data_IF_034705960634
#
_entry.id   IF_034705960634
#
_cell.length_a   1.000
_cell.length_b   1.000
_cell.length_c   1.000
_cell.angle_alpha   90.00
_cell.angle_beta   90.00
_cell.angle_gamma   90.00
#
_symmetry.space_group_name_H-M   'P 1'
#
loop_
_entity.id
_entity.type
_entity.pdbx_description
1 polymer ?
#
# COMPACT_ATOMS: atom_id res chain seq x y z
N UNK A 1 -2.85 -13.65 17.70
CA UNK A 1 -4.04 -14.73 18.66
C UNK A 1 -3.97 -14.36 20.42
N UNK A 2 -5.09 -14.06 21.20
CA UNK A 2 -4.68 -14.35 22.19
C UNK A 2 -5.03 -15.06 22.85
N UNK A 3 -5.35 -16.13 23.99
CA UNK A 3 -6.38 -16.53 24.41
C UNK A 3 -6.25 -17.40 25.88
N UNK A 4 -7.17 -17.34 26.76
CA UNK A 4 -7.12 -18.21 27.92
C UNK A 4 -6.06 -17.32 28.72
N UNK A 5 -6.55 -17.64 30.46
CA UNK A 5 -5.44 -16.82 31.42
C UNK A 5 -5.30 -18.22 32.63
N UNK A 6 -5.44 -19.05 32.44
CA UNK A 6 -5.25 -20.31 33.42
C UNK A 6 -5.02 -21.66 32.50
N UNK A 7 -3.89 -22.18 32.82
CA UNK A 7 -3.81 -24.00 32.06
C UNK A 7 -4.71 -25.27 32.33
N UNK A 8 -5.62 -24.79 33.23
CA UNK A 8 -6.79 -26.15 33.63
C UNK A 8 -8.24 -25.30 33.87
N UNK A 9 -8.30 -24.03 33.15
CA UNK A 9 -9.58 -23.91 32.82
C UNK A 9 -9.87 -23.70 30.95
N UNK A 10 -11.16 -23.95 30.66
CA UNK A 10 -11.40 -23.31 29.62
C UNK A 10 -11.50 -22.23 29.38
N UNK A 11 -11.25 -21.69 28.31
CA UNK A 11 -10.86 -20.45 28.12
C UNK A 11 -12.48 -19.54 27.77
N UNK A 12 -12.95 -18.75 28.02
CA UNK A 12 -14.44 -17.84 27.72
C UNK A 12 -14.13 -17.08 26.64
N UNK A 13 -12.55 -16.43 26.39
CA UNK A 13 -12.41 -15.17 25.13
C UNK A 13 -11.17 -15.75 24.61
N UNK A 14 -11.34 -15.42 23.32
CA UNK A 14 -10.03 -15.50 22.19
C UNK A 14 -10.18 -13.97 21.60
N UNK A 15 -9.00 -13.15 21.53
CA UNK A 15 -8.75 -12.27 20.11
C UNK A 15 -7.81 -12.56 18.97
N UNK A 16 -8.26 -12.22 17.95
CA UNK A 16 -7.21 -12.41 16.72
C UNK A 16 -7.65 -11.26 15.68
N UNK A 17 -5.87 -10.19 15.34
CA UNK A 17 -6.10 -9.69 14.80
C UNK A 17 -5.70 -10.46 13.26
N UNK A 18 -6.31 -9.86 12.44
CA UNK A 18 -5.70 -10.30 10.67
C UNK A 18 -5.66 -8.87 9.92
N UNK A 19 -4.95 -8.92 9.11
CA UNK A 19 -4.06 -8.09 8.64
C UNK A 19 -4.50 -8.96 6.99
N UNK A 20 -4.96 -8.27 5.85
CA UNK A 20 -5.58 -8.31 4.65
C UNK A 20 -4.71 -7.38 3.72
N UNK A 21 -4.09 -7.58 2.64
CA UNK A 21 -3.68 -7.27 1.89
C UNK A 21 -3.82 -7.56 0.29
N UNK A 22 -4.46 -6.76 -0.65
CA UNK A 22 -4.42 -6.56 -2.14
C UNK A 22 -4.11 -5.87 -3.04
N UNK A 23 -4.19 -6.33 -3.93
CA UNK A 23 -4.03 -5.13 -5.15
C UNK A 23 -5.42 -4.92 -5.85
N UNK A 24 -6.48 -5.17 -5.23
CA UNK A 24 -7.35 -4.82 -5.80
C UNK A 24 -8.79 -4.88 -4.88
N UNK A 25 -9.64 -3.31 -4.88
CA UNK A 25 -10.54 -3.27 -3.86
C UNK A 25 -11.67 -4.10 -3.91
N UNK A 26 -11.78 -5.15 -5.14
CA UNK A 26 -12.74 -5.64 -5.12
C UNK A 26 -12.78 -7.13 -4.27
N UNK A 27 -11.54 -7.29 -4.34
CA UNK A 27 -11.01 -8.37 -3.52
C UNK A 27 -10.54 -8.15 -2.16
N UNK A 28 -9.97 -7.38 -1.57
CA UNK A 28 -10.38 -6.59 -0.23
C UNK A 28 -12.04 -6.81 0.20
N UNK A 29 -12.71 -6.45 -0.46
CA UNK A 29 -14.41 -6.02 -0.06
C UNK A 29 -14.82 -8.01 -0.07
N UNK A 30 -14.07 -8.65 -0.80
CA UNK A 30 -14.47 -10.45 -0.68
C UNK A 30 -14.05 -10.77 0.44
N UNK A 31 -12.99 -10.48 1.00
CA UNK A 31 -12.30 -10.92 2.00
C UNK A 31 -13.30 -10.75 3.80
N UNK A 32 -12.98 -8.79 3.51
CA UNK A 32 -14.25 -8.60 4.18
C UNK A 32 -15.11 -9.84 4.99
N UNK A 33 -16.31 -9.21 3.37
CA UNK A 33 -17.36 -10.26 3.48
C UNK A 33 -17.19 -11.80 4.28
N UNK A 34 -16.07 -12.77 3.73
CA UNK A 34 -15.99 -13.78 3.67
C UNK A 34 -15.87 -13.45 5.57
N UNK A 35 -14.98 -12.78 5.94
CA UNK A 35 -14.43 -12.71 7.79
C UNK A 35 -15.74 -12.20 8.40
N UNK A 36 -16.61 -11.43 8.21
CA UNK A 36 -18.01 -10.78 8.81
C UNK A 36 -18.95 -11.98 8.25
N UNK A 37 -19.11 -12.57 7.73
CA UNK A 37 -20.43 -13.95 7.41
C UNK A 37 -19.54 -15.59 8.19
N UNK A 38 -18.44 -15.40 8.87
CA UNK A 38 -17.70 -16.42 9.52
C UNK A 38 -19.33 -16.75 10.56
N UNK A 39 -19.56 -18.33 10.53
CA UNK A 39 -20.48 -18.79 11.53
C UNK A 39 -19.55 -19.08 12.72
N UNK A 40 -20.29 -19.30 13.74
CA UNK A 40 -19.52 -19.50 14.65
C UNK A 40 -19.82 -21.54 14.90
N UNK A 41 -18.61 -22.41 14.80
CA UNK A 41 -18.51 -23.67 14.83
C UNK A 41 -19.22 -24.76 16.57
N UNK A 42 -18.95 -23.47 17.70
CA UNK A 42 -19.37 -24.29 18.09
C UNK A 42 -20.88 -22.87 18.66
N UNK A 43 -22.22 -23.18 18.42
CA UNK A 43 -23.56 -22.34 18.74
C UNK A 43 -23.28 -22.21 20.40
N UNK A 44 -22.52 -21.89 21.01
CA UNK A 44 -22.41 -21.28 22.24
C UNK A 44 -21.53 -20.04 22.35
N UNK A 45 -20.82 -20.27 20.80
CA UNK A 45 -19.88 -18.72 20.95
C UNK A 45 -20.57 -17.72 20.23
N UNK A 46 -19.89 -16.65 20.46
CA UNK A 46 -20.42 -15.44 19.71
C UNK A 46 -18.79 -14.97 18.56
N UNK A 47 -18.95 -14.93 17.39
CA UNK A 47 -18.10 -13.79 17.06
C UNK A 47 -18.35 -12.20 16.70
N UNK A 48 -17.46 -11.58 17.17
CA UNK A 48 -17.19 -9.75 17.11
C UNK A 48 -16.45 -9.93 16.43
N UNK A 49 -16.67 -8.69 15.43
CA UNK A 49 -15.63 -8.53 14.12
C UNK A 49 -15.78 -6.94 14.01
N UNK A 50 -14.59 -6.44 14.60
CA UNK A 50 -14.40 -5.15 14.69
C UNK A 50 -13.47 -4.52 13.47
N UNK A 51 -13.41 -3.36 12.67
CA UNK A 51 -12.58 -2.87 12.05
C UNK A 51 -13.14 -2.75 10.64
N UNK A 52 -11.91 -2.79 9.79
CA UNK A 52 -12.13 -3.29 8.26
C UNK A 52 -10.56 -2.59 7.32
N UNK A 53 -10.29 -2.75 6.46
CA UNK A 53 -9.73 -2.22 5.45
C UNK A 53 -9.25 -0.63 5.64
N UNK A 54 -8.55 -0.49 6.47
CA UNK A 54 -7.95 0.76 6.19
C UNK A 54 -6.97 1.70 5.41
N UNK A 55 -6.65 1.15 4.67
CA UNK A 55 -5.74 1.44 3.09
C UNK A 55 -6.37 0.76 2.28
N UNK A 56 -6.84 1.40 1.13
CA UNK A 56 -7.56 1.01 0.00
C UNK A 56 -6.22 0.60 -0.85
N UNK A 57 -6.17 -0.07 -1.81
CA UNK A 57 -5.45 -0.11 -2.66
C UNK A 57 -4.90 1.08 -3.72
N UNK A 58 -3.63 1.11 -3.97
CA UNK A 58 -3.21 1.84 -5.18
C UNK A 58 -3.20 1.19 -6.07
N UNK A 59 -4.57 1.13 -7.50
CA UNK A 59 -4.57 0.62 -8.70
C UNK A 59 -3.87 0.67 -9.66
N UNK A 60 -3.41 0.00 -10.40
CA UNK A 60 -3.13 0.60 -11.56
C UNK A 60 -3.77 1.59 -12.29
N UNK A 61 -5.10 1.29 -12.77
CA UNK A 61 -6.08 2.71 -13.22
C UNK A 61 -5.81 4.14 -12.73
N UNK A 62 -5.07 4.26 -11.62
CA UNK A 62 -5.28 5.40 -10.95
C UNK A 62 -3.69 5.71 -11.02
N UNK A 63 -2.68 5.20 -11.60
CA UNK A 63 -1.18 5.43 -11.80
C UNK A 63 -0.48 5.50 -12.73
N UNK A 64 -1.19 4.39 -13.46
CA UNK A 64 -0.25 3.79 -14.94
C UNK A 64 -0.06 5.19 -16.02
N UNK A 65 -1.38 5.96 -15.92
CA UNK A 65 -1.00 7.33 -16.84
C UNK A 65 0.55 8.19 -16.50
N UNK A 66 0.28 8.47 -15.31
CA UNK A 66 1.49 9.36 -14.99
C UNK A 66 2.39 8.49 -14.89
N UNK A 67 2.68 7.57 -14.68
CA UNK A 67 3.88 6.23 -14.99
C UNK A 67 4.41 6.94 -16.45
N UNK A 68 3.79 6.63 -17.59
CA UNK A 68 4.21 6.85 -18.50
C UNK A 68 4.81 8.05 -19.19
N UNK A 69 4.11 9.06 -18.42
CA UNK A 69 4.49 10.26 -18.56
C UNK A 69 6.08 10.27 -18.01
N UNK A 70 5.98 10.13 -16.58
CA UNK A 70 7.26 10.05 -15.84
C UNK A 70 8.54 9.08 -16.77
N UNK A 71 8.23 8.28 -17.52
CA UNK A 71 8.94 7.46 -18.53
C UNK A 71 9.44 8.50 -19.23
N UNK A 72 8.86 8.81 -20.01
CA UNK A 72 8.34 9.81 -21.45
C UNK A 72 10.03 10.88 -20.80
N UNK A 73 9.69 11.49 -19.30
CA UNK A 73 10.73 12.72 -18.81
C UNK A 73 11.74 11.64 -18.42
N UNK A 74 12.38 11.02 -18.12
CA UNK A 74 13.02 10.41 -17.77
C UNK A 74 14.47 9.94 -18.80
N UNK A 75 12.85 9.35 -19.67
CA UNK A 75 14.21 9.41 -21.48
C UNK A 75 14.82 10.77 -21.88
N UNK A 76 13.88 11.92 -21.80
CA UNK A 76 14.25 12.81 -22.06
C UNK A 76 15.85 13.56 -21.25
N UNK A 77 15.75 13.34 -20.15
CA UNK A 77 16.72 13.51 -19.17
C UNK A 77 17.84 12.32 -19.18
N UNK A 78 17.73 11.44 -20.37
CA UNK A 78 18.94 10.54 -20.92
C UNK A 78 19.07 9.36 -19.67
N UNK A 79 18.07 9.29 -18.64
CA UNK A 79 18.38 8.39 -17.61
C UNK A 79 17.82 7.06 -18.47
N UNK A 80 18.06 5.73 -17.62
CA UNK A 80 17.54 4.70 -18.13
C UNK A 80 16.25 4.53 -17.55
N UNK A 81 15.51 3.44 -18.25
CA UNK A 81 13.65 3.37 -17.65
C UNK A 81 13.76 2.83 -16.69
N UNK A 82 13.04 3.41 -15.72
CA UNK A 82 12.51 3.89 -14.17
C UNK A 82 12.05 2.61 -14.06
N UNK A 83 11.57 1.85 -14.60
CA UNK A 83 10.43 0.67 -14.41
C UNK A 83 9.64 0.88 -13.15
N UNK A 84 8.25 0.17 -13.03
CA UNK A 84 7.52 -0.17 -11.67
C UNK A 84 7.13 -1.20 -11.16
N UNK A 85 6.86 -1.17 -9.62
CA UNK A 85 6.35 -2.30 -8.96
C UNK A 85 5.41 -1.92 -8.03
N UNK A 86 4.53 -3.31 -8.35
CA UNK A 86 3.16 -2.78 -7.28
C UNK A 86 4.05 -4.05 -6.02
N UNK A 87 4.20 -3.36 -4.56
CA UNK A 87 4.39 -3.49 -3.49
C UNK A 87 3.59 -3.78 -2.30
N UNK A 88 3.73 -4.68 -1.44
CA UNK A 88 2.63 -4.75 -0.08
C UNK A 88 2.91 -3.73 0.66
N UNK A 89 3.53 -2.58 0.51
CA UNK A 89 3.48 -1.21 1.54
C UNK A 89 2.24 -0.27 1.05
N UNK A 90 1.84 0.54 1.96
CA UNK A 90 0.93 2.08 1.04
C UNK A 90 1.46 2.90 1.99
N UNK A 91 1.11 4.34 1.45
CA UNK A 91 1.22 5.78 1.41
C UNK A 91 -0.07 6.43 1.69
N UNK A 92 -0.01 7.52 1.94
CA UNK A 92 -1.22 8.64 1.95
C UNK A 92 -1.40 8.05 0.25
N UNK A 93 -0.84 8.51 -0.83
CA UNK A 93 -1.06 8.26 -2.08
C UNK A 93 -2.47 7.15 -2.07
N UNK A 94 -2.53 5.73 -1.03
CA UNK A 94 -3.44 5.21 -1.53
C UNK A 94 -5.12 5.83 -0.91
N UNK A 95 -5.31 6.79 -0.23
CA UNK A 95 -6.15 7.26 -0.01
C UNK A 95 -6.75 8.28 -1.16
N UNK A 96 -5.41 9.03 -1.73
CA UNK A 96 -6.06 10.32 -2.73
C UNK A 96 -6.41 8.93 -4.11
N UNK A 97 -6.00 8.26 -4.53
CA UNK A 97 -6.70 7.21 -5.43
C UNK A 97 -7.92 6.72 -5.04
N UNK A 98 -8.10 6.71 -3.88
CA UNK A 98 -9.37 6.02 -3.67
C UNK A 98 -10.60 7.24 -3.53
N UNK A 99 -9.98 8.12 -3.76
CA UNK A 99 -11.41 9.42 -4.02
C UNK A 99 -10.83 10.44 -5.36
N UNK A 100 -10.19 9.36 -6.50
CA UNK A 100 -10.35 9.31 -7.68
C UNK A 100 -9.38 10.31 -8.05
N UNK A 101 -8.09 10.57 -7.54
CA UNK A 101 -7.38 11.53 -7.90
C UNK A 101 -6.21 10.42 -8.34
N UNK A 102 -5.74 11.05 -9.49
CA UNK A 102 -4.29 10.12 -10.09
C UNK A 102 -3.18 10.22 -9.09
N UNK A 103 -2.29 9.30 -8.64
CA UNK A 103 -1.31 9.11 -8.07
C UNK A 103 -0.02 8.33 -8.56
N UNK A 104 1.10 8.82 -8.70
CA UNK A 104 2.02 8.45 -8.29
C UNK A 104 3.05 8.71 -7.52
N UNK A 105 3.34 7.28 -7.01
CA UNK A 105 3.97 7.05 -5.69
C UNK A 105 5.65 6.28 -6.12
N UNK A 106 6.09 6.58 -5.32
CA UNK A 106 7.89 5.99 -5.36
C UNK A 106 8.73 7.28 -5.72
N UNK A 107 8.43 8.32 -5.96
CA UNK A 107 9.38 9.03 -6.58
C UNK A 107 10.29 9.65 -5.96
N UNK A 108 10.18 9.27 -4.39
CA UNK A 108 11.46 9.80 -3.50
C UNK A 108 12.49 9.35 -3.79
N UNK A 109 13.72 9.72 -2.86
CA UNK A 109 15.29 9.30 -3.11
C UNK A 109 15.22 7.67 -3.14
N UNK A 110 16.41 7.53 -4.04
CA UNK A 110 16.87 6.06 -4.10
C UNK A 110 17.66 5.42 -2.72
N UNK A 111 17.15 4.58 -1.69
CA UNK A 111 17.73 3.99 -0.84
C UNK A 111 17.48 2.56 -0.07
N UNK A 112 17.83 2.22 1.04
CA UNK A 112 16.73 0.89 1.23
C UNK A 112 16.75 1.23 3.04
N UNK A 113 16.54 0.20 3.00
CA UNK A 113 16.07 0.10 5.00
C UNK A 113 15.33 0.81 5.34
N UNK A 114 14.42 1.45 4.79
CA UNK A 114 13.30 2.16 4.91
C UNK A 114 12.13 1.52 6.15
N UNK A 115 12.04 2.21 7.17
CA UNK A 115 11.42 1.91 8.73
C UNK A 115 12.16 0.69 9.88
N UNK A 116 13.70 0.76 8.79
CA UNK A 116 14.73 -0.22 9.79
C UNK A 116 16.02 0.37 10.24
N UNK A 117 16.53 -0.45 10.87
CA UNK A 117 17.89 0.03 11.82
C UNK A 117 19.05 0.69 10.48
N UNK A 118 19.26 -0.27 9.71
CA UNK A 118 20.15 0.21 8.53
C UNK A 118 19.20 1.35 7.44
N UNK A 119 18.61 1.99 7.26
CA UNK A 119 18.01 3.00 6.74
C UNK A 119 19.07 3.50 6.25
N UNK A 120 18.87 3.98 4.59
CA UNK A 120 20.04 4.73 4.38
C UNK A 120 19.79 5.61 2.61
N UNK A 121 20.31 6.42 2.67
CA UNK A 121 19.74 7.12 0.77
C UNK A 121 21.18 7.38 0.22
N UNK A 122 20.91 6.67 -1.13
CA UNK A 122 22.47 7.20 -2.02
C UNK A 122 22.15 8.79 -2.72
N UNK A 123 23.30 9.39 -2.17
CA UNK A 123 23.37 10.55 -2.30
C UNK A 123 23.03 10.96 -3.57
N UNK A 124 24.40 10.58 -4.51
CA UNK A 124 24.22 10.23 -5.41
C UNK A 124 23.65 10.33 -6.50
N UNK A 125 22.46 9.79 -6.03
CA UNK A 125 20.74 9.57 -6.98
C UNK A 125 20.25 11.31 -6.27
N UNK A 126 20.43 11.95 -5.35
CA UNK A 126 19.24 13.00 -5.61
C UNK A 126 19.45 13.84 -6.25
N UNK A 127 20.85 14.44 -6.50
CA UNK A 127 19.99 15.15 -8.34
C UNK A 127 19.01 15.00 -9.04
N UNK A 128 19.54 13.39 -9.66
CA UNK A 128 19.01 12.94 -11.16
C UNK A 128 17.09 12.79 -10.09
N UNK A 129 16.97 12.37 -9.50
CA UNK A 129 15.86 12.05 -8.65
C UNK A 129 14.42 13.96 -8.74
N UNK A 130 15.62 14.76 -8.05
CA UNK A 130 15.15 16.25 -8.27
C UNK A 130 14.92 16.41 -9.96
N UNK A 131 15.77 16.48 -10.63
CA UNK A 131 15.35 16.67 -12.05
C UNK A 131 14.54 16.18 -12.71
N UNK A 132 14.15 14.75 -12.47
CA UNK A 132 12.98 13.70 -12.76
C UNK A 132 11.96 14.63 -11.95
N UNK A 133 11.53 14.69 -11.02
CA UNK A 133 10.49 15.46 -10.18
C UNK A 133 10.11 16.50 -10.60
N UNK A 134 10.76 17.65 -10.87
CA UNK A 134 11.14 18.69 -11.34
C UNK A 134 10.33 18.71 -12.85
N UNK A 135 11.07 17.65 -14.15
CA UNK A 135 10.46 17.83 -15.40
C UNK A 135 9.30 16.96 -15.34
N UNK A 136 8.38 16.17 -14.70
CA UNK A 136 7.15 16.13 -14.04
C UNK A 136 6.57 17.03 -14.10
N UNK A 137 6.41 17.40 -12.99
CA UNK A 137 5.66 18.77 -12.32
C UNK A 137 5.49 19.66 -13.90
N UNK A 138 6.78 20.10 -14.33
CA UNK A 138 7.10 20.75 -15.96
C UNK A 138 5.63 20.16 -16.65
N UNK A 139 6.00 18.97 -17.34
CA UNK A 139 5.34 17.86 -18.31
C UNK A 139 3.72 18.18 -17.85
N UNK A 140 3.61 17.82 -16.35
CA UNK A 140 2.18 17.94 -16.04
C UNK A 140 1.56 19.30 -16.13
N UNK A 141 2.41 20.26 -15.94
CA UNK A 141 1.47 22.05 -15.87
C UNK A 141 1.46 22.48 -17.50
N UNK A 142 1.95 21.63 -18.26
CA UNK A 142 1.71 22.24 -20.01
C UNK A 142 1.13 21.56 -20.61
N UNK A 143 0.79 19.99 -20.07
CA UNK A 143 -0.86 19.75 -20.57
C UNK A 143 -1.91 20.74 -20.65
#
# INVERSE_FOLDING_TARGET
LRSGNTTNTVPDLAVLDIDVRSFSLAELQRVDLAVRNLIPVNPLARYEVTGGFNRPPLETSSTMALYERAEKVAKSLGMAPLGHASVGGASDGNFAAAVGVQVLDGLGAIGDGAHAAHEWVDISTLESRSALLHGLIKDILND
#
